data_IF_744039787678
#
_entry.id   IF_744039787678
#
_cell.length_a   1.000
_cell.length_b   1.000
_cell.length_c   1.000
_cell.angle_alpha   90.00
_cell.angle_beta   90.00
_cell.angle_gamma   90.00
#
_symmetry.space_group_name_H-M   'P 1'
#
loop_
_entity.id
_entity.type
_entity.pdbx_description
1 polymer ?
#
# COMPACT_ATOMS: atom_id res chain seq x y z
N UNK A 1 2.45 -13.81 6.54
CA UNK A 1 3.56 -13.43 5.34
C UNK A 1 4.34 -12.00 6.03
N UNK A 2 5.93 -11.90 6.48
CA UNK A 2 6.00 -10.95 6.86
C UNK A 2 6.93 -9.97 5.40
N UNK A 3 6.45 -8.53 5.81
CA UNK A 3 7.37 -7.69 4.04
C UNK A 3 7.41 -6.78 4.71
N UNK A 4 8.11 -5.54 3.65
CA UNK A 4 8.35 -4.22 4.38
C UNK A 4 7.78 -3.47 3.44
N UNK A 5 7.23 -2.37 3.78
CA UNK A 5 6.93 -1.12 2.55
C UNK A 5 7.48 -0.28 3.15
N UNK A 6 8.45 0.87 1.80
CA UNK A 6 8.78 1.91 1.84
C UNK A 6 8.18 2.76 0.69
N UNK A 7 8.07 3.95 1.57
CA UNK A 7 7.48 5.22 1.08
C UNK A 7 8.29 5.64 0.08
N UNK A 8 7.60 5.75 -1.56
CA UNK A 8 8.45 6.77 -2.59
C UNK A 8 8.25 7.84 -2.63
N UNK A 9 8.72 9.16 -2.79
CA UNK A 9 8.49 10.03 -3.22
C UNK A 9 8.33 10.35 -5.01
N UNK A 10 6.96 11.08 -5.29
CA UNK A 10 6.62 11.50 -6.68
C UNK A 10 8.57 11.78 -7.39
N UNK A 11 9.02 12.42 -6.74
CA UNK A 11 10.62 12.40 -7.81
C UNK A 11 11.51 11.67 -7.63
N UNK A 12 11.26 10.27 -7.04
CA UNK A 12 11.89 8.97 -6.80
C UNK A 12 11.43 8.62 -8.50
N UNK A 13 10.35 8.77 -8.42
CA UNK A 13 9.71 7.49 -9.79
C UNK A 13 9.80 8.39 -10.77
N UNK A 14 10.34 9.59 -11.10
CA UNK A 14 10.96 10.22 -12.15
C UNK A 14 12.52 10.02 -12.26
N UNK A 15 13.31 9.94 -11.49
CA UNK A 15 14.51 9.69 -11.61
C UNK A 15 15.50 8.16 -12.26
N UNK A 16 15.55 8.16 -13.34
CA UNK A 16 16.58 7.05 -14.00
C UNK A 16 17.25 6.51 -13.25
N UNK A 17 17.89 6.95 -12.34
CA UNK A 17 19.33 6.76 -11.48
C UNK A 17 19.02 6.20 -10.25
N UNK A 18 17.88 6.58 -9.92
CA UNK A 18 17.28 6.08 -8.68
C UNK A 18 16.91 4.51 -9.00
N UNK A 19 16.16 4.30 -10.46
CA UNK A 19 15.92 2.94 -10.51
C UNK A 19 16.78 1.93 -10.92
N UNK A 20 18.09 2.29 -11.46
CA UNK A 20 18.91 1.48 -11.55
C UNK A 20 19.74 1.17 -10.33
N UNK A 21 19.81 2.30 -9.08
CA UNK A 21 20.08 2.19 -7.82
C UNK A 21 19.24 0.98 -6.99
N UNK A 22 17.87 0.97 -7.24
CA UNK A 22 17.04 0.40 -7.17
C UNK A 22 17.25 -1.53 -7.09
N UNK A 23 17.21 -1.33 -8.61
CA UNK A 23 17.50 -2.28 -8.92
C UNK A 23 18.42 -3.19 -8.76
N UNK A 24 19.71 -2.21 -8.68
CA UNK A 24 20.64 -3.15 -8.11
C UNK A 24 20.77 -3.42 -6.76
N UNK A 25 20.46 -2.78 -5.92
CA UNK A 25 19.95 -2.83 -4.38
C UNK A 25 18.92 -4.39 -4.39
N UNK A 26 18.10 -4.09 -5.02
CA UNK A 26 16.93 -5.36 -5.05
C UNK A 26 17.67 -6.85 -5.65
N UNK A 27 18.37 -6.82 -6.54
CA UNK A 27 19.06 -7.84 -7.37
C UNK A 27 20.48 -8.71 -5.84
N UNK A 28 20.87 -7.88 -5.62
CA UNK A 28 22.17 -7.57 -4.40
C UNK A 28 21.74 -8.00 -3.03
N UNK A 29 20.33 -7.91 -2.90
CA UNK A 29 20.08 -8.57 -1.35
C UNK A 29 19.85 -9.76 -1.13
N UNK A 30 19.59 -10.37 0.30
CA UNK A 30 19.19 -11.72 0.31
C UNK A 30 17.84 -11.75 0.54
N UNK A 31 17.23 -10.27 0.64
CA UNK A 31 15.61 -10.24 0.75
C UNK A 31 14.71 -10.78 -0.85
N UNK A 32 13.88 -11.40 -0.50
CA UNK A 32 13.36 -12.15 -1.18
C UNK A 32 12.31 -11.17 -1.81
N UNK A 33 12.15 -10.44 -3.43
CA UNK A 33 11.83 -9.03 -3.60
C UNK A 33 9.85 -9.49 -3.51
N UNK A 34 9.44 -10.78 -3.13
CA UNK A 34 7.94 -10.33 -3.06
C UNK A 34 7.68 -10.07 -1.83
N UNK A 35 8.95 -9.95 -0.68
CA UNK A 35 8.87 -9.40 0.55
C UNK A 35 8.84 -7.65 0.66
N UNK A 36 9.27 -6.95 -0.24
CA UNK A 36 9.17 -6.01 -0.62
C UNK A 36 8.40 -4.70 -1.19
N UNK A 37 7.82 -4.26 -0.33
CA UNK A 37 6.55 -3.29 -0.98
C UNK A 37 7.14 -1.83 -0.96
N UNK A 38 6.66 -1.56 -2.27
CA UNK A 38 6.83 0.37 -2.20
C UNK A 38 5.29 0.98 -2.30
N UNK A 39 5.43 2.19 -1.20
CA UNK A 39 4.30 2.97 -1.24
C UNK A 39 4.10 4.09 -2.19
N UNK A 40 3.36 4.58 -2.70
CA UNK A 40 2.84 5.43 -3.26
C UNK A 40 1.91 6.50 -3.12
N UNK A 41 1.81 8.04 -3.44
CA UNK A 41 0.67 8.60 -2.95
C UNK A 41 -0.11 8.74 -4.22
N UNK A 42 -1.59 8.40 -4.20
CA UNK A 42 -2.55 8.96 -5.24
C UNK A 42 -1.94 10.43 -6.12
N UNK A 43 -1.22 11.25 -5.44
CA UNK A 43 -1.44 12.28 -6.39
C UNK A 43 0.46 12.74 -6.64
N UNK A 44 1.00 11.71 -6.48
CA UNK A 44 2.29 11.06 -7.22
C UNK A 44 1.98 10.89 -8.54
N UNK A 45 1.17 9.70 -8.68
CA UNK A 45 0.81 8.68 -9.62
C UNK A 45 0.23 9.49 -10.48
N UNK A 46 -1.00 10.45 -10.44
CA UNK A 46 -1.58 11.25 -11.21
C UNK A 46 -0.86 12.34 -12.42
N UNK A 47 0.16 12.93 -11.66
CA UNK A 47 0.85 13.67 -11.48
C UNK A 47 1.90 13.38 -12.79
N UNK A 48 2.63 11.90 -12.74
CA UNK A 48 3.64 11.42 -13.24
C UNK A 48 2.82 10.04 -14.64
N UNK A 49 2.88 10.50 -15.52
CA UNK A 49 2.60 9.70 -16.64
C UNK A 49 3.76 8.41 -17.30
N UNK A 50 3.08 7.86 -17.99
CA UNK A 50 4.13 7.05 -18.65
C UNK A 50 5.57 6.79 -18.31
N UNK A 51 6.06 7.72 -17.35
CA UNK A 51 8.15 7.42 -17.22
C UNK A 51 7.63 6.81 -15.52
N UNK A 52 6.75 6.98 -14.64
CA UNK A 52 6.33 6.38 -13.39
C UNK A 52 5.53 5.18 -13.84
N UNK A 53 4.77 4.86 -13.92
CA UNK A 53 3.96 3.56 -15.16
C UNK A 53 5.53 2.39 -15.38
N UNK A 54 6.50 2.99 -15.97
CA UNK A 54 7.35 2.50 -16.18
C UNK A 54 8.30 1.83 -15.34
N UNK A 55 8.85 2.85 -14.78
CA UNK A 55 9.62 2.75 -13.54
C UNK A 55 8.63 1.15 -12.42
N UNK A 56 7.63 1.74 -11.77
CA UNK A 56 6.72 0.36 -11.25
C UNK A 56 6.63 -0.46 -11.80
N UNK A 57 6.47 -0.62 -13.26
CA UNK A 57 6.41 -1.73 -13.75
C UNK A 57 7.43 -2.69 -13.87
N UNK A 58 9.03 -1.76 -14.16
CA UNK A 58 9.99 -2.56 -14.35
C UNK A 58 10.72 -2.88 -12.75
N UNK A 59 10.05 -2.58 -11.83
CA UNK A 59 10.30 -3.36 -10.05
C UNK A 59 9.15 -4.37 -9.92
N UNK A 60 8.42 -4.39 -10.51
CA UNK A 60 7.14 -5.35 -10.41
C UNK A 60 7.40 -6.44 -11.03
N UNK A 61 8.09 -6.47 -12.53
CA UNK A 61 8.89 -7.48 -13.03
C UNK A 61 10.24 -8.47 -11.69
N UNK A 62 10.29 -7.39 -11.11
CA UNK A 62 11.85 -8.23 -10.09
C UNK A 62 10.74 -8.71 -9.01
N UNK A 63 9.46 -8.68 -9.14
CA UNK A 63 8.73 -9.51 -7.79
C UNK A 63 7.98 -8.53 -6.74
N UNK A 64 8.67 -7.67 -6.49
CA UNK A 64 8.03 -6.40 -5.54
C UNK A 64 6.47 -6.08 -6.06
N UNK A 65 6.51 -5.67 -4.46
CA UNK A 65 4.41 -4.84 -4.62
C UNK A 65 4.52 -3.57 -4.78
N UNK A 66 3.55 -3.09 -5.27
CA UNK A 66 3.51 -1.05 -5.57
C UNK A 66 2.19 -1.04 -4.61
N UNK A 67 2.17 -0.35 -3.77
CA UNK A 67 0.65 -0.02 -2.55
C UNK A 67 0.50 1.80 -3.75
N UNK A 68 -0.80 1.74 -3.64
CA UNK A 68 -1.53 2.83 -3.67
C UNK A 68 -1.76 3.64 -2.17
N UNK A 69 -0.92 4.71 -1.72
CA UNK A 69 -1.44 5.37 -0.50
C UNK A 69 -2.36 6.29 -0.61
N UNK A 70 -2.68 6.61 0.61
CA UNK A 70 -3.90 7.85 0.83
C UNK A 70 -4.81 7.84 -0.62
N UNK A 71 -5.53 6.64 -0.48
CA UNK A 71 -6.67 6.80 -2.01
C UNK A 71 -8.18 7.02 -1.27
N UNK A 72 -8.68 8.42 -2.05
CA UNK A 72 -9.70 8.73 -1.73
C UNK A 72 -10.08 10.05 -1.15
N UNK A 73 -8.47 10.66 -0.61
CA UNK A 73 -8.17 12.26 -0.31
C UNK A 73 -8.11 12.79 -1.38
N UNK A 74 -7.30 12.15 -2.46
CA UNK A 74 -7.11 13.36 -3.54
C UNK A 74 -7.82 12.75 -5.13
N UNK A 75 -7.69 13.68 -6.51
CA UNK A 75 -8.23 13.81 -7.32
C UNK A 75 -8.50 12.37 -8.11
N UNK A 76 -7.67 11.01 -7.90
CA UNK A 76 -8.13 10.28 -9.06
C UNK A 76 -9.13 9.52 -8.92
N UNK A 77 -10.15 9.69 -10.47
CA UNK A 77 -11.25 9.32 -10.84
C UNK A 77 -10.86 7.69 -10.51
N UNK A 78 -12.04 6.86 -10.22
CA UNK A 78 -11.92 5.26 -11.03
C UNK A 78 -11.52 5.00 -12.44
N UNK A 79 -11.51 5.89 -13.55
CA UNK A 79 -10.91 5.32 -14.49
C UNK A 79 -9.70 5.60 -14.43
N UNK A 80 -8.61 6.38 -13.56
CA UNK A 80 -7.18 6.37 -13.52
C UNK A 80 -6.89 4.91 -12.80
N UNK A 81 -7.61 4.75 -11.77
CA UNK A 81 -6.95 3.24 -10.90
C UNK A 81 -6.88 2.24 -11.91
N UNK A 82 -8.01 2.19 -12.66
CA UNK A 82 -7.64 0.89 -13.93
C UNK A 82 -6.51 0.87 -14.36
N UNK A 83 -5.40 1.81 -14.61
CA UNK A 83 -4.46 1.83 -15.36
C UNK A 83 -2.99 2.11 -14.66
N UNK A 84 -3.45 2.01 -13.26
CA UNK A 84 -2.36 2.09 -12.22
C UNK A 84 -1.71 0.85 -11.89
N UNK A 85 -0.29 0.76 -12.09
CA UNK A 85 0.18 -0.39 -11.97
C UNK A 85 0.82 -0.77 -10.67
N UNK A 86 -0.41 -0.78 -9.78
CA UNK A 86 -0.46 -0.98 -8.30
C UNK A 86 -0.74 -2.26 -7.89
N UNK A 87 -0.46 -3.30 -7.23
CA UNK A 87 -1.33 -4.00 -6.53
C UNK A 87 -2.36 -4.16 -5.32
N UNK A 88 -2.16 -3.38 -4.56
CA UNK A 88 -2.54 -3.04 -3.28
C UNK A 88 -3.32 -1.82 -3.32
N UNK A 89 -4.43 -1.40 -2.46
CA UNK A 89 -4.79 -0.14 -2.49
C UNK A 89 -4.90 0.18 -1.01
N UNK A 90 -4.83 1.22 -0.34
CA UNK A 90 -4.35 1.82 0.84
C UNK A 90 -5.81 3.06 1.39
N UNK A 91 -6.62 2.55 1.46
CA UNK A 91 -7.83 3.57 1.88
C UNK A 91 -7.49 4.52 3.39
N UNK A 92 -7.46 5.79 2.59
CA UNK A 92 -7.08 6.42 3.85
C UNK A 92 -8.22 6.71 4.81
N UNK A 93 -7.52 7.09 6.12
CA UNK A 93 -7.65 6.73 7.68
C UNK A 93 -8.49 8.01 7.87
N UNK A 94 -8.90 8.65 7.17
CA UNK A 94 -10.40 9.67 7.01
C UNK A 94 -11.49 8.97 7.07
N UNK A 95 -11.20 7.76 5.76
CA UNK A 95 -12.67 6.96 5.83
C UNK A 95 -13.21 6.44 6.80
N UNK A 96 -12.35 5.76 7.33
CA UNK A 96 -11.76 4.33 8.30
C UNK A 96 -12.34 5.04 9.69
N UNK A 97 -11.88 5.99 10.09
CA UNK A 97 -11.61 6.32 11.31
C UNK A 97 -13.06 6.73 11.64
N UNK A 98 -13.97 7.49 11.08
CA UNK A 98 -15.50 7.39 11.45
C UNK A 98 -16.72 6.75 10.22
N UNK A 99 -15.89 5.74 9.85
CA UNK A 99 -17.06 4.87 9.01
C UNK A 99 -18.12 4.08 9.86
N UNK A 100 -18.21 4.33 10.87
CA UNK A 100 -19.07 3.61 11.64
C UNK A 100 -20.30 4.46 12.14
N UNK A 101 -19.69 5.86 12.42
CA UNK A 101 -20.73 7.29 12.68
C UNK A 101 -21.08 7.90 11.16
N UNK A 102 -20.49 7.71 10.31
CA UNK A 102 -20.74 8.56 8.97
C UNK A 102 -21.14 7.13 7.70
N UNK A 103 -22.07 7.41 7.31
CA UNK A 103 -22.62 6.18 6.55
C UNK A 103 -22.26 6.82 5.16
N UNK A 104 -21.08 7.77 4.43
CA UNK A 104 -20.62 8.16 3.51
C UNK A 104 -19.33 7.66 3.57
N UNK A 105 -18.51 7.87 4.46
CA UNK A 105 -17.68 7.13 5.08
C UNK A 105 -17.53 5.39 4.97
N UNK A 106 -18.58 4.97 5.36
CA UNK A 106 -19.38 3.35 5.26
C UNK A 106 -19.13 3.67 3.95
N UNK A 107 -20.16 4.20 3.33
CA UNK A 107 -20.21 3.59 1.22
C UNK A 107 -19.08 3.79 1.39
N UNK A 108 -18.07 4.95 1.78
CA UNK A 108 -16.55 5.03 0.41
C UNK A 108 -15.83 3.70 0.65
N UNK A 109 -15.66 3.46 1.57
CA UNK A 109 -14.77 2.24 2.15
C UNK A 109 -15.22 0.91 1.47
N UNK A 110 -16.24 1.01 1.11
CA UNK A 110 -17.45 -0.31 1.04
C UNK A 110 -16.99 -0.36 -0.70
N UNK A 111 -17.20 0.47 -1.29
CA UNK A 111 -17.01 0.95 -3.01
C UNK A 111 -15.78 0.80 -3.30
N UNK A 112 -14.66 1.55 -2.77
CA UNK A 112 -13.31 1.08 -2.93
C UNK A 112 -12.70 -0.48 -3.08
N UNK A 113 -13.38 -1.08 -2.14
CA UNK A 113 -13.00 -2.68 -1.68
C UNK A 113 -13.25 -2.71 -2.94
N UNK A 114 -14.73 -2.89 -3.56
CA UNK A 114 -15.32 -3.84 -4.64
C UNK A 114 -14.78 -3.68 -5.55
N UNK A 115 -14.46 -2.32 -5.81
CA UNK A 115 -13.66 -1.92 -7.12
C UNK A 115 -12.33 -2.56 -7.39
N UNK A 116 -11.84 -2.44 -6.36
CA UNK A 116 -10.29 -3.00 -5.80
C UNK A 116 -10.41 -4.66 -6.53
N UNK A 117 -11.53 -5.17 -5.78
CA UNK A 117 -11.58 -6.56 -6.01
C UNK A 117 -11.60 -7.01 -7.54
N UNK A 118 -12.62 -6.04 -8.19
CA UNK A 118 -13.11 -6.06 -9.64
C UNK A 118 -11.87 -5.69 -10.63
N UNK A 119 -10.73 -4.79 -10.37
CA UNK A 119 -9.49 -5.01 -10.94
C UNK A 119 -8.31 -5.78 -9.75
N UNK A 120 -8.84 -7.16 -9.89
CA UNK A 120 -7.61 -8.17 -9.03
C UNK A 120 -6.60 -7.43 -8.03
N UNK A 121 -7.03 -5.83 -7.43
CA UNK A 121 -6.15 -5.68 -5.94
C UNK A 121 -6.61 -5.82 -4.75
N UNK A 122 -5.66 -6.11 -3.86
CA UNK A 122 -5.85 -5.85 -2.34
C UNK A 122 -6.24 -4.41 -1.77
N UNK A 123 -6.61 -4.44 -0.77
CA UNK A 123 -7.12 -3.53 -0.37
C UNK A 123 -6.59 -3.46 1.54
N UNK A 124 -6.14 -2.41 1.92
CA UNK A 124 -5.77 -2.33 3.65
C UNK A 124 -6.92 -1.03 3.65
N UNK A 125 -7.29 -1.37 4.87
CA UNK A 125 -7.95 0.18 5.72
C UNK A 125 -7.01 1.06 6.51
N UNK A 126 -6.36 1.65 6.45
CA UNK A 126 -5.72 2.80 7.60
C UNK A 126 -6.14 2.77 8.81
N UNK A 127 -5.53 3.57 9.71
CA UNK A 127 -6.26 4.28 10.96
C UNK A 127 -7.01 3.38 11.76
N UNK A 128 -6.88 1.95 11.40
CA UNK A 128 -8.09 1.06 12.08
C UNK A 128 -7.65 0.94 13.97
N UNK A 129 -8.29 1.86 14.84
CA UNK A 129 -8.37 2.09 16.46
C UNK A 129 -8.74 1.52 17.17
N UNK A 130 -9.92 0.48 16.50
CA UNK A 130 -11.02 -0.27 17.27
C UNK A 130 -11.45 -1.51 16.68
N UNK A 131 -11.76 -2.73 17.93
CA UNK A 131 -12.19 -3.93 16.93
C UNK A 131 -13.66 -3.68 16.65
N UNK A 132 -14.32 -2.83 17.12
CA UNK A 132 -15.62 -2.51 16.25
C UNK A 132 -15.19 -1.75 14.56
N UNK A 133 -14.66 -0.92 14.39
CA UNK A 133 -14.29 -1.17 12.71
C UNK A 133 -13.23 -2.09 12.33
N UNK A 134 -12.53 -2.66 13.29
CA UNK A 134 -11.95 -4.14 12.46
C UNK A 134 -12.98 -5.19 12.21
N UNK A 135 -14.26 -5.26 12.82
CA UNK A 135 -15.24 -5.79 12.35
C UNK A 135 -16.25 -5.77 10.99
N UNK A 136 -16.16 -4.35 11.02
CA UNK A 136 -17.14 -3.64 10.26
C UNK A 136 -16.02 -4.20 8.65
N UNK A 137 -15.10 -3.74 8.67
CA UNK A 137 -13.80 -4.01 7.71
C UNK A 137 -14.19 -5.57 7.56
N UNK A 138 -13.66 -6.55 8.40
CA UNK A 138 -14.16 -7.94 7.80
C UNK A 138 -15.82 -8.15 7.15
N UNK A 139 -16.65 -7.50 7.42
CA UNK A 139 -17.57 -7.56 6.88
C UNK A 139 -17.80 -7.05 5.18
N UNK A 140 -16.54 -5.93 4.99
CA UNK A 140 -16.83 -5.73 3.72
C UNK A 140 -15.54 -6.57 3.15
N UNK A 141 -14.88 -7.78 3.85
CA UNK A 141 -14.17 -8.19 2.95
C UNK A 141 -12.61 -7.04 2.26
N UNK A 142 -12.21 -6.73 3.61
CA UNK A 142 -11.26 -5.70 3.28
C UNK A 142 -10.05 -6.56 3.41
N UNK A 143 -9.17 -6.60 3.03
CA UNK A 143 -7.86 -7.60 2.88
C UNK A 143 -7.26 -7.70 3.74
N UNK A 144 -6.98 -6.67 4.54
CA UNK A 144 -5.73 -6.26 5.12
C UNK A 144 -5.93 -5.36 6.54
N UNK A 145 -5.99 -4.67 7.65
CA UNK A 145 -5.44 -3.50 8.65
C UNK A 145 -4.74 -3.16 9.00
N UNK A 146 -4.49 -2.38 9.32
CA UNK A 146 -3.23 -1.07 9.83
C UNK A 146 -3.69 -0.35 10.58
N UNK A 147 -3.32 -0.34 11.66
CA UNK A 147 -3.78 0.58 12.99
C UNK A 147 -3.49 0.26 14.15
N UNK A 148 -4.02 0.89 15.26
CA UNK A 148 -3.46 0.48 16.81
C UNK A 148 -4.47 -0.23 17.72
N UNK A 149 -5.64 -0.69 16.89
CA UNK A 149 -6.35 -2.11 17.19
C UNK A 149 -5.54 -3.01 16.64
N UNK A 150 -4.66 -3.06 15.53
CA UNK A 150 -3.91 -4.16 14.74
C UNK A 150 -2.52 -4.40 15.87
N UNK A 151 -1.96 -3.06 15.80
CA UNK A 151 -0.47 -3.07 16.25
C UNK A 151 -0.14 -1.79 16.44
N UNK A 152 0.61 -1.46 17.54
CA UNK A 152 0.95 0.13 17.66
C UNK A 152 2.68 -0.02 16.70
N UNK A 153 2.85 0.82 16.27
CA UNK A 153 4.43 0.56 15.21
C UNK A 153 5.75 0.52 16.56
N UNK A 154 6.66 -0.55 16.50
CA UNK A 154 8.03 -0.40 17.43
C UNK A 154 8.83 -0.92 16.75
N UNK A 155 10.53 -0.67 16.96
CA UNK A 155 11.20 -0.67 16.93
C UNK A 155 11.76 -2.06 15.82
N UNK A 156 12.42 -1.70 15.07
CA UNK A 156 12.70 -3.28 14.04
C UNK A 156 13.05 -3.71 14.64
N UNK A 157 14.44 -4.06 15.27
CA UNK A 157 15.04 -5.01 16.49
C UNK A 157 14.23 -5.58 17.39
N UNK A 158 12.64 -4.99 17.54
CA UNK A 158 12.07 -5.61 18.80
C UNK A 158 10.81 -6.41 17.32
N UNK A 159 10.85 -6.43 16.50
CA UNK A 159 10.02 -7.24 15.35
C UNK A 159 10.63 -8.23 14.93
N UNK A 160 11.77 -7.95 14.59
CA UNK A 160 13.25 -9.38 14.16
C UNK A 160 12.99 -10.65 15.26
N UNK A 161 13.15 -11.96 15.22
CA UNK A 161 13.26 -12.43 16.45
C UNK A 161 15.23 -12.54 16.88
N UNK A 162 15.40 -12.04 17.31
CA UNK A 162 16.91 -11.98 18.07
C UNK A 162 17.79 -13.05 17.26
N UNK A 163 18.25 -12.34 15.73
CA UNK A 163 19.49 -13.19 15.45
C UNK A 163 20.86 -13.91 16.04
N UNK A 164 20.52 -13.79 17.57
CA UNK A 164 21.65 -14.63 18.40
C UNK A 164 21.35 -15.92 18.06
N UNK A 165 20.17 -16.75 17.96
CA UNK A 165 20.10 -18.27 17.89
C UNK A 165 19.84 -18.89 16.10
N UNK A 166 20.91 -18.41 15.81
CA UNK A 166 20.57 -18.78 14.17
C UNK A 166 22.58 -18.86 14.10
N UNK A 167 22.91 -19.73 15.63
CA UNK A 167 24.83 -20.07 15.55
C UNK A 167 24.41 -21.61 15.90
#
# INVERSE_FOLDING_TARGET
>A
MGGFAVNLSGQSLLDNRFAAFLKDKISHSQISPEKIGFEVTETALVRSTGQANKFIQSIREMGCSFYLDDFGSGYASYSHLKDMPVDIIKIDGVFVSDMLEQKSSYTMVKSVTEIAHFMNKKVIAEFVESEAILNALRKLNVDFAQGYAVGRPIPLDQVLPNSASLK
#
